data_IF_928522636650
#
_entry.id   IF_928522636650
#
_cell.length_a   1.000
_cell.length_b   1.000
_cell.length_c   1.000
_cell.angle_alpha   90.00
_cell.angle_beta   90.00
_cell.angle_gamma   90.00
#
_symmetry.space_group_name_H-M   'P 1'
#
loop_
_entity.id
_entity.type
_entity.pdbx_description
1 polymer ?
#
# COMPACT_ATOMS: atom_id res chain seq x y z
N UNK A 1 64.65 40.72 -30.55
CA UNK A 1 63.16 40.70 -30.45
C UNK A 1 63.02 39.11 -30.78
N UNK A 2 62.61 37.84 -29.87
CA UNK A 2 62.78 36.28 -30.30
C UNK A 2 60.66 36.19 -30.27
N UNK A 3 60.09 35.65 -30.89
CA UNK A 3 58.38 35.41 -30.88
C UNK A 3 58.51 33.71 -30.57
N UNK A 4 57.99 33.57 -29.55
CA UNK A 4 57.28 32.23 -28.81
C UNK A 4 56.07 31.69 -29.45
N UNK A 5 56.85 29.86 -29.78
CA UNK A 5 55.71 29.40 -30.41
C UNK A 5 54.51 29.22 -29.92
N UNK A 6 53.16 29.15 -30.32
CA UNK A 6 52.02 28.73 -29.43
C UNK A 6 51.64 27.25 -29.68
N UNK A 7 51.60 27.09 -28.62
CA UNK A 7 51.69 25.77 -27.64
C UNK A 7 49.60 25.24 -27.78
N UNK A 8 49.14 24.42 -29.05
CA UNK A 8 47.48 23.89 -29.39
C UNK A 8 47.36 22.85 -28.12
N UNK A 9 46.80 23.20 -26.96
CA UNK A 9 46.46 21.99 -26.10
C UNK A 9 45.02 21.53 -26.38
N UNK A 10 45.04 20.51 -26.92
CA UNK A 10 43.90 19.65 -27.11
C UNK A 10 43.15 18.78 -26.18
N UNK A 11 42.03 19.89 -25.62
CA UNK A 11 41.32 19.16 -24.67
C UNK A 11 40.57 18.24 -24.80
N UNK A 12 40.99 16.51 -25.03
CA UNK A 12 40.15 15.37 -25.20
C UNK A 12 39.14 15.67 -23.93
N UNK A 13 38.04 15.94 -24.22
CA UNK A 13 36.83 15.70 -23.13
C UNK A 13 36.29 14.48 -23.52
N UNK A 14 36.54 13.44 -22.39
CA UNK A 14 35.99 12.42 -21.92
C UNK A 14 34.69 12.64 -21.90
N UNK A 15 33.49 11.72 -22.34
CA UNK A 15 32.25 12.29 -21.82
C UNK A 15 32.34 11.50 -20.65
N UNK A 16 31.25 12.38 -19.52
CA UNK A 16 31.57 12.22 -18.61
C UNK A 16 29.25 11.26 -18.83
N UNK A 17 29.78 9.91 -18.34
CA UNK A 17 28.65 8.77 -18.47
C UNK A 17 27.61 9.25 -17.97
N UNK A 18 26.71 9.75 -18.62
CA UNK A 18 25.09 10.72 -18.01
C UNK A 18 24.38 9.13 -17.52
N UNK A 19 24.16 9.76 -16.37
CA UNK A 19 23.36 9.00 -15.34
C UNK A 19 22.15 8.74 -15.84
N UNK A 20 21.87 7.27 -15.70
CA UNK A 20 20.09 7.30 -16.39
C UNK A 20 19.05 8.40 -15.75
N UNK A 21 18.49 8.66 -16.60
CA UNK A 21 17.17 9.43 -16.09
C UNK A 21 16.40 8.29 -15.43
N UNK A 22 15.69 9.32 -14.52
CA UNK A 22 14.53 8.32 -13.79
C UNK A 22 13.54 8.06 -14.26
N UNK A 23 12.98 8.58 -16.02
CA UNK A 23 12.31 7.91 -16.34
C UNK A 23 12.70 6.75 -17.31
N UNK A 24 14.23 6.30 -17.49
CA UNK A 24 14.70 5.17 -17.79
C UNK A 24 14.96 4.35 -16.60
N UNK A 25 14.96 4.67 -15.36
CA UNK A 25 14.69 3.71 -14.60
C UNK A 25 13.66 3.21 -13.77
N UNK A 26 12.64 4.03 -14.06
CA UNK A 26 11.45 3.54 -14.33
C UNK A 26 10.14 3.92 -14.84
N UNK A 27 10.29 3.40 -16.28
CA UNK A 27 9.76 3.19 -17.45
C UNK A 27 7.77 2.76 -17.21
N UNK A 28 7.30 4.50 -18.02
CA UNK A 28 5.60 4.55 -17.75
C UNK A 28 5.17 5.03 -16.24
N UNK A 29 6.14 5.05 -14.85
CA UNK A 29 5.69 4.92 -13.88
C UNK A 29 4.90 6.16 -13.50
N UNK A 30 3.89 6.00 -12.73
CA UNK A 30 2.90 7.28 -12.48
C UNK A 30 3.50 8.29 -12.23
N UNK A 31 3.04 9.39 -12.37
CA UNK A 31 3.96 10.72 -11.87
C UNK A 31 4.16 10.52 -10.57
N UNK A 32 3.22 10.27 -9.63
CA UNK A 32 3.18 10.45 -8.18
C UNK A 32 3.01 8.94 -7.41
N UNK A 33 3.47 7.79 -8.40
CA UNK A 33 4.25 6.26 -7.71
C UNK A 33 5.22 6.52 -6.37
N UNK A 34 4.96 5.55 -6.12
CA UNK A 34 6.01 5.15 -4.82
C UNK A 34 6.41 3.71 -5.52
N UNK A 35 7.51 3.65 -5.13
CA UNK A 35 8.17 2.17 -4.99
C UNK A 35 8.66 1.68 -3.57
N UNK A 36 7.84 0.00 -4.42
CA UNK A 36 7.90 -1.03 -3.29
C UNK A 36 9.49 -1.36 -3.57
N UNK A 37 10.73 -1.31 -2.54
CA UNK A 37 11.55 -2.53 -2.45
C UNK A 37 11.44 -3.40 -1.52
N UNK A 38 11.64 -4.91 -2.41
CA UNK A 38 11.40 -6.01 -2.09
C UNK A 38 12.99 -6.78 -0.92
N UNK A 39 12.70 -7.32 -0.23
CA UNK A 39 13.93 -8.28 0.10
C UNK A 39 14.49 -9.29 -0.64
N UNK A 40 13.41 -10.04 -1.24
CA UNK A 40 13.75 -11.46 -1.69
C UNK A 40 14.16 -10.94 -3.41
N UNK A 41 13.27 -12.11 -4.21
CA UNK A 41 13.03 -12.25 -5.53
C UNK A 41 12.89 -10.94 -6.60
N UNK A 42 12.06 -10.10 -5.55
CA UNK A 42 11.01 -8.94 -6.05
C UNK A 42 12.54 -7.46 -5.85
N UNK A 43 12.99 -6.81 -6.79
CA UNK A 43 14.47 -5.91 -5.99
C UNK A 43 13.20 -4.63 -5.91
N UNK A 44 12.29 -4.38 -7.07
CA UNK A 44 11.54 -3.04 -7.20
C UNK A 44 9.90 -3.59 -8.02
N UNK A 45 9.26 -2.48 -7.22
CA UNK A 45 8.06 -2.47 -7.78
C UNK A 45 7.11 -1.36 -7.88
N UNK A 46 6.72 -0.88 -9.10
CA UNK A 46 6.07 0.44 -9.18
C UNK A 46 4.31 0.33 -9.84
N UNK A 47 3.22 0.90 -9.62
CA UNK A 47 2.29 1.65 -10.59
C UNK A 47 3.23 2.35 -11.90
N UNK A 48 1.92 1.97 -13.02
CA UNK A 48 2.65 1.80 -14.31
C UNK A 48 1.35 2.32 -15.47
N UNK A 49 1.63 3.16 -16.63
CA UNK A 49 0.99 2.94 -17.76
C UNK A 49 -0.44 3.98 -17.18
N UNK A 50 0.20 5.31 -16.74
CA UNK A 50 -1.47 5.86 -16.30
C UNK A 50 -2.53 6.36 -17.40
N UNK A 51 -3.98 5.78 -17.13
CA UNK A 51 -4.74 5.93 -17.84
C UNK A 51 -6.16 6.69 -17.55
N UNK A 52 -7.16 7.32 -17.79
CA UNK A 52 -8.09 7.90 -17.38
C UNK A 52 -9.59 7.28 -18.02
N UNK A 53 -8.98 5.80 -18.70
CA UNK A 53 -10.28 4.88 -18.44
C UNK A 53 -11.54 4.41 -17.40
N UNK A 54 -11.19 4.89 -16.29
CA UNK A 54 -12.03 4.65 -15.03
C UNK A 54 -11.63 6.15 -14.05
N UNK A 55 -12.62 6.50 -14.25
CA UNK A 55 -12.95 8.35 -13.31
C UNK A 55 -13.30 8.03 -11.96
N UNK A 56 -12.96 7.68 -11.43
CA UNK A 56 -13.07 7.47 -9.73
C UNK A 56 -12.60 8.68 -9.15
N UNK A 57 -10.80 8.84 -9.32
CA UNK A 57 -10.20 9.96 -8.86
C UNK A 57 -10.27 10.30 -7.43
N UNK A 58 -10.06 9.05 -6.27
CA UNK A 58 -10.33 9.07 -5.04
C UNK A 58 -9.22 10.01 -4.55
N UNK A 59 -7.87 10.11 -5.09
CA UNK A 59 -7.31 10.24 -4.62
C UNK A 59 -6.70 11.63 -5.42
N UNK A 60 -7.63 12.33 -5.75
CA UNK A 60 -7.41 13.26 -6.45
C UNK A 60 -6.45 13.36 -7.63
N UNK A 61 -6.01 12.34 -8.61
CA UNK A 61 -5.31 12.78 -9.25
C UNK A 61 -6.36 12.09 -10.64
N UNK A 62 -5.83 12.60 -12.13
CA UNK A 62 -6.82 12.49 -12.96
C UNK A 62 -6.86 11.20 -13.75
N UNK A 63 -6.25 10.44 -13.07
CA UNK A 63 -5.31 8.94 -13.74
C UNK A 63 -5.46 7.73 -12.80
N UNK A 64 -5.32 6.47 -12.82
CA UNK A 64 -4.87 5.32 -12.28
C UNK A 64 -3.76 4.45 -13.24
N UNK A 65 -3.64 3.55 -12.74
CA UNK A 65 -2.32 2.61 -13.30
C UNK A 65 -3.41 1.36 -14.60
N UNK A 66 -2.79 1.82 -15.20
CA UNK A 66 -2.90 0.19 -16.26
C UNK A 66 -2.23 -0.85 -15.96
N UNK A 67 -0.71 -0.51 -15.34
CA UNK A 67 -0.29 -1.86 -15.40
C UNK A 67 0.63 -1.91 -13.69
N UNK A 68 1.09 -3.23 -13.54
CA UNK A 68 2.41 -3.14 -12.13
C UNK A 68 3.37 -3.45 -13.24
N UNK A 69 4.55 -2.81 -12.60
CA UNK A 69 6.01 -3.18 -13.00
C UNK A 69 6.73 -3.88 -11.96
N UNK A 70 7.30 -4.76 -12.42
CA UNK A 70 8.58 -5.63 -11.44
C UNK A 70 9.76 -5.83 -11.90
N UNK A 71 10.73 -5.40 -11.25
CA UNK A 71 11.97 -5.12 -11.18
C UNK A 71 12.64 -6.88 -10.64
N UNK A 72 13.03 -7.26 -10.94
CA UNK A 72 13.87 -8.99 -10.07
C UNK A 72 14.87 -8.34 -10.19
N UNK A 73 15.78 -8.93 -8.94
CA UNK A 73 16.80 -8.52 -8.36
C UNK A 73 18.27 -9.65 -9.22
N UNK A 74 17.47 -10.26 -10.30
CA UNK A 74 18.36 -10.58 -11.69
C UNK A 74 18.84 -9.44 -12.64
N UNK A 75 17.37 -8.14 -12.60
CA UNK A 75 17.24 -7.21 -13.75
C UNK A 75 16.83 -7.53 -14.30
N UNK A 76 15.69 -8.21 -14.38
CA UNK A 76 14.84 -8.85 -15.35
C UNK A 76 13.23 -7.58 -15.21
N UNK A 77 12.72 -7.29 -16.05
CA UNK A 77 11.26 -6.48 -15.62
C UNK A 77 10.47 -7.15 -16.35
N UNK A 78 9.55 -7.65 -15.22
CA UNK A 78 7.82 -8.18 -15.73
C UNK A 78 6.99 -6.97 -15.90
N UNK A 79 6.09 -7.67 -16.42
CA UNK A 79 5.01 -6.09 -16.33
C UNK A 79 3.80 -7.31 -16.54
N UNK A 80 2.51 -6.50 -15.69
CA UNK A 80 1.21 -7.29 -16.00
C UNK A 80 0.60 -6.16 -16.03
N UNK A 81 -0.32 -6.12 -17.14
CA UNK A 81 -1.27 -4.96 -17.80
C UNK A 81 -2.62 -5.87 -17.54
N UNK A 82 -3.27 -4.98 -16.82
CA UNK A 82 -4.93 -5.06 -16.61
C UNK A 82 -5.48 -4.82 -18.15
N UNK A 83 -6.72 -5.65 -18.49
CA UNK A 83 -7.41 -5.44 -19.38
C UNK A 83 -8.37 -4.12 -19.26
N UNK A 84 -8.99 -4.06 -20.53
CA UNK A 84 -9.44 -2.56 -20.35
C UNK A 84 -10.32 -1.95 -19.50
N UNK A 85 -11.23 -3.37 -18.47
CA UNK A 85 -12.21 -3.00 -17.37
C UNK A 85 -11.76 -3.02 -16.24
N UNK A 86 -10.56 -2.73 -16.05
CA UNK A 86 -10.41 -2.21 -14.76
C UNK A 86 -9.02 -1.38 -14.28
N UNK A 87 -8.51 -0.70 -13.47
CA UNK A 87 -7.23 -0.44 -13.08
C UNK A 87 -6.61 -1.03 -11.70
N UNK A 88 -5.35 -0.38 -11.64
CA UNK A 88 -4.88 -0.51 -9.68
C UNK A 88 -5.49 1.21 -9.51
N UNK A 89 -5.81 1.01 -8.53
CA UNK A 89 -6.16 2.52 -7.93
C UNK A 89 -5.68 2.71 -6.61
N UNK A 90 -4.08 1.95 -6.70
CA UNK A 90 -3.14 2.42 -5.11
C UNK A 90 -1.86 3.32 -6.00
N UNK A 91 -1.01 3.89 -5.02
CA UNK A 91 0.23 4.50 -5.55
C UNK A 91 1.32 3.99 -5.22
N UNK A 92 1.16 2.77 -3.91
CA UNK A 92 2.33 1.59 -3.75
C UNK A 92 1.97 0.88 -3.29
N UNK A 93 2.83 -0.42 -4.57
CA UNK A 93 2.44 -1.71 -4.12
C UNK A 93 2.97 -1.98 -3.05
N UNK A 94 2.43 -3.55 -2.17
CA UNK A 94 2.59 -3.95 -1.07
C UNK A 94 3.85 -5.17 -1.12
N UNK A 95 4.50 -5.31 -0.72
CA UNK A 95 4.94 -6.63 -1.07
C UNK A 95 5.52 -7.16 0.42
N UNK A 96 4.91 -8.52 0.33
CA UNK A 96 4.66 -9.59 1.54
C UNK A 96 4.65 -11.18 0.94
N UNK A 97 5.65 -11.87 1.71
CA UNK A 97 5.63 -13.15 1.63
C UNK A 97 4.25 -13.66 2.67
N UNK A 98 3.30 -14.34 1.70
CA UNK A 98 1.89 -14.15 2.42
C UNK A 98 1.32 -15.27 2.51
N UNK A 99 2.07 -16.14 1.34
CA UNK A 99 2.02 -18.10 1.98
C UNK A 99 3.27 -18.55 2.50
N UNK A 100 4.01 -17.64 3.09
CA UNK A 100 5.42 -18.35 3.61
C UNK A 100 6.19 -19.36 2.63
N UNK A 101 6.06 -19.43 1.73
CA UNK A 101 6.93 -19.77 0.87
C UNK A 101 8.61 -18.89 0.43
N UNK A 102 8.94 -18.48 1.04
CA UNK A 102 10.14 -17.33 0.97
C UNK A 102 10.36 -16.47 0.11
N UNK A 103 8.66 -15.87 -0.74
CA UNK A 103 8.74 -15.26 -1.93
C UNK A 103 7.66 -14.42 -1.65
N UNK A 104 7.57 -13.20 -2.21
CA UNK A 104 7.17 -11.87 -1.83
C UNK A 104 5.71 -11.86 -2.42
N UNK A 105 4.71 -12.30 -2.22
CA UNK A 105 3.90 -11.40 -3.29
C UNK A 105 3.26 -10.35 -3.31
N UNK A 106 2.39 -9.35 -4.47
CA UNK A 106 2.02 -8.41 -4.08
C UNK A 106 0.89 -8.36 -3.97
N UNK A 107 0.39 -7.08 -2.80
CA UNK A 107 -0.78 -6.71 -2.61
C UNK A 107 -1.17 -5.53 -3.10
N UNK A 108 -2.60 -5.38 -3.67
CA UNK A 108 -3.14 -4.08 -4.55
C UNK A 108 -4.87 -4.19 -4.47
N UNK A 109 -5.37 -3.42 -4.96
CA UNK A 109 -6.44 -2.94 -5.18
C UNK A 109 -6.88 -2.58 -6.58
N UNK A 110 -7.13 -3.71 -7.08
CA UNK A 110 -7.96 -3.94 -8.40
C UNK A 110 -9.55 -2.87 -8.47
N UNK A 111 -9.68 -2.24 -9.73
CA UNK A 111 -10.95 -1.56 -9.93
C UNK A 111 -11.43 -2.06 -10.88
N UNK A 112 -12.88 -2.06 -10.91
CA UNK A 112 -13.46 -3.43 -12.54
C UNK A 112 -14.54 -1.92 -12.61
N UNK A 113 -14.53 -1.64 -13.88
CA UNK A 113 -15.67 -0.44 -14.11
C UNK A 113 -16.93 -0.71 -13.93
N UNK A 114 -17.37 -1.88 -13.63
CA UNK A 114 -18.85 -2.18 -13.23
C UNK A 114 -18.78 -3.00 -12.14
N UNK A 115 -18.12 -3.88 -11.44
CA UNK A 115 -17.82 -4.84 -10.46
C UNK A 115 -17.13 -3.93 -9.14
N UNK A 116 -16.69 -2.88 -9.23
CA UNK A 116 -16.15 -2.18 -8.25
C UNK A 116 -14.49 -2.86 -7.63
N UNK A 117 -14.30 -2.30 -6.59
CA UNK A 117 -12.75 -2.43 -6.62
C UNK A 117 -13.13 -4.03 -5.75
N UNK A 118 -11.78 -4.58 -5.72
CA UNK A 118 -11.61 -5.60 -5.42
C UNK A 118 -9.36 -5.66 -4.62
N UNK A 119 -9.71 -6.37 -3.64
CA UNK A 119 -8.03 -6.79 -3.51
C UNK A 119 -7.66 -7.78 -4.06
N UNK A 120 -6.29 -7.88 -4.81
CA UNK A 120 -5.41 -8.66 -5.44
C UNK A 120 -4.47 -9.36 -4.96
N UNK A 121 -3.63 -10.19 -5.06
CA UNK A 121 -2.96 -10.71 -4.35
C UNK A 121 -1.87 -11.29 -6.11
N UNK A 122 -1.20 -11.33 -6.12
CA UNK A 122 -0.44 -11.14 -7.42
C UNK A 122 0.91 -11.52 -7.21
N UNK A 123 1.52 -12.48 -7.95
CA UNK A 123 2.76 -13.62 -7.42
C UNK A 123 3.75 -14.01 -8.68
N UNK A 124 4.64 -14.08 -8.80
CA UNK A 124 5.26 -14.54 -9.62
C UNK A 124 5.35 -16.21 -9.96
N UNK A 125 4.59 -16.80 -10.84
CA UNK A 125 4.92 -17.91 -11.64
C UNK A 125 5.39 -18.22 -12.61
N UNK A 126 6.06 -19.55 -13.13
CA UNK A 126 6.80 -19.58 -14.61
C UNK A 126 7.50 -18.54 -14.65
N UNK A 127 8.12 -17.87 -14.33
CA UNK A 127 8.35 -16.10 -14.66
C UNK A 127 7.95 -14.95 -15.48
N UNK A 128 6.88 -15.15 -15.02
CA UNK A 128 5.73 -14.17 -14.93
C UNK A 128 4.79 -13.90 -13.92
N UNK A 129 4.44 -12.55 -14.65
CA UNK A 129 3.28 -12.17 -13.01
C UNK A 129 1.74 -12.49 -13.06
N UNK A 130 1.47 -12.81 -12.60
CA UNK A 130 -0.16 -12.76 -12.28
C UNK A 130 -1.06 -12.67 -11.07
N UNK A 131 -2.11 -12.35 -11.05
CA UNK A 131 -3.19 -12.21 -10.57
C UNK A 131 -3.34 -13.98 -10.00
N UNK A 132 -2.95 -14.08 -8.56
CA UNK A 132 -3.16 -15.40 -8.30
C UNK A 132 -4.38 -15.77 -7.26
N UNK A 133 -4.86 -14.49 -6.87
CA UNK A 133 -6.32 -14.83 -5.99
C UNK A 133 -6.96 -13.21 -5.74
N UNK A 134 -7.85 -12.95 -5.53
CA UNK A 134 -9.21 -12.15 -5.60
C UNK A 134 -10.13 -12.21 -4.76
N UNK A 135 -10.26 -10.73 -4.10
CA UNK A 135 -11.54 -10.99 -2.67
C UNK A 135 -12.91 -10.48 -3.69
N UNK A 136 -13.82 -11.04 -4.09
CA UNK A 136 -15.50 -10.64 -4.34
C UNK A 136 -15.35 -9.15 -4.30
N UNK A 137 -15.38 -8.57 -5.51
CA UNK A 137 -15.53 -6.85 -5.74
C UNK A 137 -16.73 -6.40 -4.99
N UNK A 138 -16.78 -5.03 -4.77
CA UNK A 138 -17.19 -4.48 -4.31
C UNK A 138 -18.98 -4.37 -4.24
N UNK A 139 -19.07 -4.56 -5.38
CA UNK A 139 -21.05 -4.91 -5.99
C UNK A 139 -21.20 -4.00 -6.73
N UNK A 140 -20.30 -2.38 -6.85
CA UNK A 140 -20.35 -1.60 -8.10
C UNK A 140 -19.13 -0.47 -8.44
N UNK A 141 -19.25 -0.25 -9.35
CA UNK A 141 -18.30 0.89 -9.67
C UNK A 141 -18.20 2.29 -8.66
N UNK A 142 -16.93 2.48 -9.04
CA UNK A 142 -17.34 4.06 -7.82
C UNK A 142 -16.90 3.61 -6.50
N UNK A 143 -16.26 2.63 -6.04
CA UNK A 143 -16.26 2.00 -4.82
C UNK A 143 -14.78 1.75 -4.84
N UNK A 144 -14.25 1.91 -3.23
CA UNK A 144 -13.23 1.66 -3.22
C UNK A 144 -12.53 0.59 -1.84
N UNK A 145 -11.34 0.42 -1.67
CA UNK A 145 -10.94 -0.49 -0.94
C UNK A 145 -9.72 0.55 0.03
N UNK A 146 -9.46 1.06 1.13
CA UNK A 146 -7.81 1.38 1.56
C UNK A 146 -7.40 0.25 2.55
N UNK A 147 -6.12 -0.52 1.83
CA UNK A 147 -5.69 -1.32 3.11
C UNK A 147 -5.36 -0.27 4.36
N UNK A 148 -5.60 -1.47 5.21
CA UNK A 148 -4.91 -1.08 6.36
C UNK A 148 -3.28 -1.56 7.18
N UNK A 149 -3.12 -2.57 6.54
CA UNK A 149 -2.11 -3.53 7.12
C UNK A 149 -1.98 -5.00 6.43
N UNK A 150 -1.03 -5.10 6.26
CA UNK A 150 -0.26 -6.41 6.65
C UNK A 150 0.20 -6.76 7.95
N UNK A 151 -0.18 -7.86 7.84
CA UNK A 151 0.53 -8.78 9.65
C UNK A 151 -0.37 -9.85 9.93
N UNK A 152 0.80 -10.81 10.65
CA UNK A 152 -0.06 -12.21 11.34
C UNK A 152 -0.92 -11.27 12.38
N UNK A 153 -2.42 -11.14 12.31
CA UNK A 153 -3.19 -10.86 13.16
C UNK A 153 -4.04 -12.02 13.97
N UNK A 154 -4.15 -12.81 13.24
CA UNK A 154 -4.82 -14.25 14.28
C UNK A 154 -3.94 -15.21 14.76
N UNK A 155 -2.38 -15.07 14.56
CA UNK A 155 -1.66 -15.45 15.20
C UNK A 155 -1.21 -17.04 14.78
N UNK A 156 -1.64 -17.14 13.54
CA UNK A 156 -1.39 -18.44 12.94
C UNK A 156 -0.01 -18.67 12.37
N UNK A 157 1.16 -17.63 12.23
CA UNK A 157 2.12 -17.70 11.67
C UNK A 157 1.84 -16.98 10.27
N UNK A 158 1.05 -16.50 9.64
CA UNK A 158 1.22 -16.22 8.49
C UNK A 158 0.44 -14.62 7.90
N UNK A 159 1.04 -14.46 6.96
CA UNK A 159 0.56 -12.93 6.80
C UNK A 159 -0.61 -12.89 6.49
N UNK A 160 -1.73 -11.61 6.92
CA UNK A 160 -3.16 -11.33 6.80
C UNK A 160 -3.23 -10.09 5.86
N UNK A 161 -4.09 -9.80 5.58
CA UNK A 161 -4.28 -8.59 4.71
C UNK A 161 -5.59 -7.57 5.49
N UNK A 162 -5.33 -6.84 5.93
CA UNK A 162 -6.39 -6.10 6.52
C UNK A 162 -7.11 -4.89 5.51
N UNK A 163 -7.96 -4.53 5.22
CA UNK A 163 -8.57 -3.31 3.92
C UNK A 163 -9.61 -2.46 4.58
N UNK A 164 -9.61 -1.72 4.99
CA UNK A 164 -11.56 -1.01 5.00
C UNK A 164 -11.60 -0.88 4.00
N UNK A 165 -13.51 -1.28 3.62
CA UNK A 165 -14.08 -0.89 2.30
C UNK A 165 -15.00 0.18 2.49
N UNK A 166 -15.39 0.78 1.36
CA UNK A 166 -15.97 1.84 1.19
C UNK A 166 -15.83 2.75 2.59
N UNK A 167 -14.58 3.56 2.84
CA UNK A 167 -14.03 4.14 4.00
C UNK A 167 -14.92 5.51 4.07
N UNK A 168 -15.87 5.73 3.06
CA UNK A 168 -16.40 6.99 3.22
C UNK A 168 -18.35 6.96 3.14
N UNK A 169 -18.12 5.66 3.22
CA UNK A 169 -19.90 5.47 2.71
C UNK A 169 -20.52 3.83 3.50
N UNK A 170 -19.39 2.85 3.78
CA UNK A 170 -19.50 1.90 4.30
C UNK A 170 -18.97 1.80 5.51
N UNK A 171 -17.71 1.85 5.85
CA UNK A 171 -16.92 1.55 6.95
C UNK A 171 -16.29 0.43 7.72
N UNK A 172 -16.12 -0.73 6.80
CA UNK A 172 -16.12 -2.11 6.94
C UNK A 172 -14.97 -2.77 7.00
N UNK A 173 -14.02 -2.68 8.08
CA UNK A 173 -12.82 -3.73 8.15
C UNK A 173 -13.26 -5.15 7.82
N UNK A 174 -12.37 -5.51 6.75
CA UNK A 174 -12.38 -7.11 6.68
C UNK A 174 -10.70 -7.75 6.27
N UNK A 175 -10.54 -8.85 7.22
CA UNK A 175 -9.18 -9.04 6.91
C UNK A 175 -9.63 -10.55 6.54
N UNK A 176 -8.19 -11.03 5.59
CA UNK A 176 -7.82 -12.02 4.61
C UNK A 176 -6.80 -12.60 4.86
N UNK A 177 -6.87 -13.66 4.72
CA UNK A 177 -5.44 -14.89 4.51
C UNK A 177 -5.52 -15.34 3.62
N UNK A 178 -4.01 -15.23 2.97
CA UNK A 178 -4.23 -16.66 1.45
C UNK A 178 -3.67 -17.92 2.12
N UNK A 179 -4.66 -18.66 1.36
CA UNK A 179 -4.80 -20.04 1.73
C UNK A 179 -5.37 -20.95 0.30
N UNK A 180 -3.88 -21.56 0.12
CA UNK A 180 -4.35 -22.59 -0.90
C UNK A 180 -4.47 -21.72 -2.22
N UNK A 181 -4.14 -20.65 -2.71
CA UNK A 181 -4.26 -19.64 -3.40
C UNK A 181 -5.10 -19.24 -3.20
N UNK A 182 -6.51 -18.92 -2.61
CA UNK A 182 -7.54 -18.22 -2.05
C UNK A 182 -7.53 -17.28 -1.23
N UNK A 183 -8.29 -16.36 -0.79
CA UNK A 183 -8.30 -15.25 -0.07
C UNK A 183 -9.39 -15.57 0.85
N UNK A 184 -9.45 -16.33 1.95
CA UNK A 184 -10.21 -16.39 2.92
C UNK A 184 -10.48 -15.51 4.55
N UNK A 185 -12.02 -14.87 3.94
CA UNK A 185 -12.23 -13.71 4.77
C UNK A 185 -12.61 -14.82 6.52
N UNK A 186 -11.30 -13.77 7.12
CA UNK A 186 -10.78 -14.67 8.80
C UNK A 186 -11.56 -13.38 10.00
N UNK A 187 -11.98 -12.09 9.49
CA UNK A 187 -12.51 -11.02 10.40
C UNK A 187 -13.38 -9.94 9.52
N UNK A 188 -14.35 -9.67 10.57
CA UNK A 188 -15.24 -8.16 9.96
C UNK A 188 -15.38 -7.55 10.91
N UNK A 189 -15.13 -5.97 10.78
CA UNK A 189 -15.66 -4.87 12.14
C UNK A 189 -16.03 -3.87 11.07
N UNK A 190 -17.16 -3.44 11.74
CA UNK A 190 -17.97 -2.08 11.28
C UNK A 190 -17.79 -1.10 11.91
N UNK A 191 -17.84 0.35 11.85
CA UNK A 191 -18.21 1.39 12.52
C UNK A 191 -15.86 1.74 12.25
N UNK A 192 -15.47 1.31 11.10
CA UNK A 192 -14.13 2.10 10.48
C UNK A 192 -14.50 2.89 9.22
N UNK A 193 -13.38 3.87 8.88
CA UNK A 193 -12.59 4.70 8.50
C UNK A 193 -10.83 5.24 8.86
N UNK A 194 -10.18 4.66 7.64
CA UNK A 194 -9.02 4.95 7.40
C UNK A 194 -8.71 5.72 5.93
N UNK A 195 -9.95 6.51 5.37
CA UNK A 195 -8.98 7.61 4.79
C UNK A 195 -10.12 8.35 4.72
N UNK A 196 -9.70 9.90 3.89
CA UNK A 196 -10.76 11.35 3.92
C UNK A 196 -10.84 11.07 2.15
N UNK A 197 -11.79 11.07 1.77
CA UNK A 197 -12.53 11.69 0.48
C UNK A 197 -11.23 13.01 -0.04
N UNK A 198 -10.58 12.61 -1.22
CA UNK A 198 -9.96 13.52 -2.01
C UNK A 198 -8.61 13.55 -1.16
N UNK A 199 -7.99 13.00 -0.62
CA UNK A 199 -6.68 13.19 0.94
C UNK A 199 -5.99 12.29 -0.05
N UNK A 200 -4.05 12.80 -0.01
CA UNK A 200 -3.35 12.10 -0.29
C UNK A 200 -2.96 10.80 0.81
N UNK A 201 -3.67 10.88 2.07
CA UNK A 201 -3.23 10.19 3.28
C UNK A 201 -3.90 9.20 3.31
N UNK A 202 -3.14 7.88 2.89
CA UNK A 202 -3.72 6.37 2.67
C UNK A 202 -3.27 5.73 4.26
N UNK A 203 -2.77 6.31 5.19
CA UNK A 203 -2.44 5.31 6.41
C UNK A 203 -2.96 5.79 7.57
N UNK A 204 -4.10 6.19 7.70
CA UNK A 204 -4.89 6.40 8.83
C UNK A 204 -5.19 4.97 9.59
N UNK A 205 -4.34 4.19 10.08
CA UNK A 205 -3.84 2.99 10.34
C UNK A 205 -2.86 2.53 10.94
N UNK A 206 -2.81 1.95 11.90
CA UNK A 206 -1.31 1.44 12.64
C UNK A 206 -1.25 0.07 12.66
N UNK A 207 -0.27 -0.65 12.74
CA UNK A 207 -0.17 -1.90 13.24
C UNK A 207 0.88 -2.27 14.04
N UNK A 208 1.14 -2.79 15.30
CA UNK A 208 1.86 -3.17 16.48
C UNK A 208 1.12 -4.36 17.31
N UNK A 209 2.02 -4.92 18.35
CA UNK A 209 1.16 -5.73 19.36
C UNK A 209 1.23 -4.52 20.36
N UNK A 210 -0.16 -4.31 20.07
CA UNK A 210 -0.59 -3.27 21.37
C UNK A 210 -0.94 -3.53 22.78
N UNK A 211 -1.42 -4.88 22.78
CA UNK A 211 -2.06 -5.53 23.95
C UNK A 211 -0.79 -6.66 24.82
N UNK A 212 0.14 -6.51 23.75
CA UNK A 212 1.18 -7.19 24.02
C UNK A 212 1.61 -9.36 24.67
N UNK A 213 0.40 -9.49 23.63
CA UNK A 213 0.34 -10.90 23.35
C UNK A 213 0.97 -11.77 22.75
N UNK A 214 1.93 -10.90 21.72
CA UNK A 214 2.68 -11.64 20.85
C UNK A 214 2.06 -11.47 19.70
N UNK A 215 0.61 -11.02 18.97
CA UNK A 215 0.50 -11.16 17.61
C UNK A 215 0.00 -9.51 17.70
N UNK A 216 0.19 -9.43 16.50
CA UNK A 216 -0.50 -8.08 16.00
C UNK A 216 -1.75 -7.49 16.16
N UNK A 217 -1.80 -6.47 16.42
CA UNK A 217 -3.00 -5.99 16.30
C UNK A 217 -3.37 -4.64 15.80
N UNK A 218 -4.23 -3.76 15.16
CA UNK A 218 -4.42 -3.11 14.34
C UNK A 218 -5.57 -1.36 15.34
N UNK A 219 -4.32 -0.78 15.07
CA UNK A 219 -5.46 0.68 15.42
C UNK A 219 -6.20 1.30 14.19
N UNK A 220 -7.38 1.89 14.43
CA UNK A 220 -8.22 1.99 13.06
C UNK A 220 -9.44 3.17 13.82
N UNK A 221 -9.48 4.66 13.26
CA UNK A 221 -10.71 5.23 13.69
C UNK A 221 -11.84 4.27 12.99
N UNK A 222 -12.48 4.92 14.20
CA UNK A 222 -14.17 4.91 13.83
C UNK A 222 -14.58 5.66 12.48
N UNK A 223 -15.78 4.67 12.47
CA UNK A 223 -16.18 5.82 10.74
C UNK A 223 -16.18 7.50 10.67
N UNK A 224 -16.64 8.04 11.86
CA UNK A 224 -16.52 9.30 12.05
C UNK A 224 -15.05 10.07 12.27
N UNK A 225 -14.30 9.54 12.60
CA UNK A 225 -12.58 9.36 12.98
C UNK A 225 -12.61 10.25 14.58
N UNK A 226 -13.51 10.35 14.45
CA UNK A 226 -13.89 10.68 16.32
C UNK A 226 -12.92 9.68 17.60
N UNK A 227 -13.13 8.96 17.36
CA UNK A 227 -12.27 7.53 18.40
C UNK A 227 -11.22 7.25 17.72
N UNK A 228 -10.42 6.26 18.26
CA UNK A 228 -9.17 5.57 17.82
C UNK A 228 -9.54 4.37 18.59
N UNK A 229 -9.90 3.00 17.43
CA UNK A 229 -10.08 2.02 18.04
C UNK A 229 -9.07 1.03 18.04
N UNK A 230 -8.99 0.23 19.39
CA UNK A 230 -7.91 -0.65 19.09
C UNK A 230 -8.26 -2.24 19.03
N UNK A 231 -7.66 -3.10 17.58
CA UNK A 231 -8.65 -4.62 17.64
C UNK A 231 -7.46 -5.49 17.64
N UNK A 232 -7.81 -6.38 18.09
CA UNK A 232 -7.07 -7.58 18.13
C UNK A 232 -7.85 -8.63 17.25
N UNK A 233 -7.04 -9.67 16.68
CA UNK A 233 -7.84 -11.11 16.09
C UNK A 233 -7.31 -12.15 16.79
N UNK A 234 -6.63 -12.15 17.64
CA UNK A 234 -6.23 -13.20 17.98
C UNK A 234 -7.03 -14.28 18.68
N UNK A 235 -7.93 -15.41 18.53
CA UNK A 235 -9.16 -16.15 18.89
C UNK A 235 -10.49 -15.63 18.16
N UNK A 236 -10.04 -14.30 17.45
CA UNK A 236 -11.37 -13.81 16.76
C UNK A 236 -11.33 -12.16 17.27
N UNK A 237 -12.45 -11.53 16.57
CA UNK A 237 -12.51 -10.11 16.81
C UNK A 237 -12.64 -9.69 18.28
N UNK A 238 -11.47 -9.06 18.98
CA UNK A 238 -11.71 -8.23 20.46
C UNK A 238 -11.60 -7.05 20.43
N UNK A 239 -11.99 -5.47 20.86
CA UNK A 239 -11.66 -4.28 20.90
C UNK A 239 -11.23 -4.04 22.19
N UNK A 240 -10.22 -3.95 22.29
CA UNK A 240 -8.94 -4.32 23.19
C UNK A 240 -8.66 -2.91 24.12
N UNK A 241 -9.37 -2.20 23.11
CA UNK A 241 -9.26 -0.03 23.53
C UNK A 241 -9.97 0.86 22.33
N UNK A 242 -10.91 1.62 22.99
CA UNK A 242 -11.33 2.78 22.43
C UNK A 242 -11.02 4.14 23.36
N UNK A 243 -10.45 4.90 22.26
CA UNK A 243 -10.14 6.29 23.05
C UNK A 243 -10.42 7.14 22.09
N UNK A 244 -11.61 8.53 22.84
CA UNK A 244 -12.07 9.56 21.90
C UNK A 244 -10.95 10.19 21.50
N UNK A 245 -10.68 10.98 20.26
CA UNK A 245 -9.85 11.63 19.91
C UNK A 245 -10.54 13.09 19.96
N UNK A 246 -9.70 14.26 20.43
CA UNK A 246 -9.61 15.40 20.52
C UNK A 246 -10.63 16.54 18.70
N UNK A 247 -10.19 15.61 18.08
CA UNK A 247 -10.83 16.28 16.65
C UNK A 247 -10.50 14.43 16.10
N UNK A 248 -11.38 14.91 14.20
CA UNK A 248 -11.06 13.82 13.92
C UNK A 248 -10.03 13.48 13.54
N UNK A 249 -9.49 11.89 13.13
CA UNK A 249 -8.19 11.57 12.35
C UNK A 249 -8.62 11.91 10.98
N UNK A 250 -7.06 12.90 10.55
CA UNK A 250 -6.48 12.87 8.97
C UNK A 250 -5.67 13.01 8.73
N UNK A 251 -4.55 12.38 8.86
CA UNK A 251 -2.81 12.36 8.07
C UNK A 251 -3.05 10.67 8.23
N UNK A 252 -1.78 10.24 8.10
CA UNK A 252 -1.11 9.00 8.28
C UNK A 252 -0.32 9.07 9.86
N UNK A 253 -0.79 7.42 10.02
CA UNK A 253 -0.20 7.49 11.70
C UNK A 253 1.44 6.74 11.49
N UNK A 254 1.63 7.18 12.77
CA UNK A 254 3.34 6.79 12.84
C UNK A 254 3.25 5.64 14.39
N UNK A 255 3.33 4.95 14.62
CA UNK A 255 4.19 3.85 15.67
C UNK A 255 5.23 4.25 16.19
N UNK A 256 5.17 4.51 17.46
CA UNK A 256 6.78 4.85 18.41
C UNK A 256 6.76 3.59 19.95
N UNK A 257 7.92 3.35 20.46
CA UNK A 257 8.13 2.35 21.30
C UNK A 257 8.98 3.82 22.26
N UNK A 258 8.18 3.96 23.48
CA UNK A 258 8.50 4.67 24.92
C UNK A 258 8.52 3.57 25.97
N UNK A 259 9.52 3.18 26.46
CA UNK A 259 9.79 2.47 27.61
C UNK A 259 8.95 1.31 27.37
N UNK A 260 9.21 0.83 26.14
CA UNK A 260 9.17 -0.85 26.40
C UNK A 260 7.62 -0.65 25.75
N UNK A 261 6.35 0.56 25.39
CA UNK A 261 5.35 0.67 25.21
C UNK A 261 5.28 0.95 23.44
N UNK A 262 3.97 0.38 23.21
CA UNK A 262 3.45 0.66 22.10
C UNK A 262 2.93 1.98 22.01
N UNK A 263 3.16 3.21 21.18
CA UNK A 263 2.55 4.23 21.04
C UNK A 263 1.94 4.95 19.80
N UNK A 264 0.57 5.21 19.22
CA UNK A 264 0.26 5.40 17.88
C UNK A 264 0.08 7.34 18.33
N UNK A 265 1.29 7.93 17.26
CA UNK A 265 0.57 9.22 16.78
C UNK A 265 -0.48 9.68 15.68
N UNK A 266 -1.76 10.35 16.33
CA UNK A 266 -2.22 10.60 15.23
C UNK A 266 -2.20 11.70 15.02
N UNK A 267 -2.04 12.16 13.57
CA UNK A 267 -2.34 13.16 13.14
C UNK A 267 -4.06 13.76 12.73
N UNK A 268 -4.26 14.59 13.32
CA UNK A 268 -5.41 15.20 14.04
C UNK A 268 -6.34 16.89 12.40
N UNK A 269 -7.15 16.59 12.19
CA UNK A 269 -8.18 17.65 11.59
C UNK A 269 -7.42 19.13 12.41
N UNK A 270 -7.26 19.85 11.33
CA UNK A 270 -6.14 21.00 12.04
C UNK A 270 -4.95 20.89 12.30
N UNK A 271 -4.16 20.18 11.63
CA UNK A 271 -2.64 19.56 11.64
C UNK A 271 -2.19 19.48 13.09
N UNK A 272 -2.74 19.47 13.88
CA UNK A 272 -2.19 18.81 15.15
C UNK A 272 -1.60 17.25 15.48
N UNK A 273 -1.17 16.84 16.46
CA UNK A 273 -0.95 15.54 16.41
C UNK A 273 -1.36 15.18 18.19
N UNK A 274 -1.61 13.91 18.09
CA UNK A 274 -1.72 13.57 19.12
C UNK A 274 -1.06 11.39 19.92
N UNK A 275 -0.96 11.94 20.98
CA UNK A 275 -0.08 10.28 21.22
C UNK A 275 -1.50 9.55 22.18
N UNK A 276 -1.27 8.37 21.39
CA UNK A 276 -2.42 7.60 21.67
C UNK A 276 -2.28 6.05 22.36
N UNK A 277 -2.60 5.01 23.37
CA UNK A 277 -2.30 4.05 23.82
C UNK A 277 -3.58 3.90 23.65
N UNK A 278 -3.93 1.97 23.86
CA UNK A 278 -4.27 1.39 24.24
C UNK A 278 -4.95 1.56 26.36
#
# INVERSE_FOLDING_TARGET
>A
MRLSPFLLIVLLLTPALAGTTARERYPGALPDHRLARGANVIAEAWLADPTDRYRHFVLGARYEAASLKVRLRDGRLLTLTLPPESVFEDRLPRLADLDGDGRDEIVLVRSHKTRGAALVVIAIRDGRLGIIAETPPTGRANTWLNPAGIADFDGDGRLDVAYVQMPHALGRLRLWTLDGGRLREIARVDDTSNHIIGSRHLGLAAVADFDGDGVADLAVPSFDRRSLRFLSFRGGVREIARKRLPAAAAADFAVERHGGRTVVIVGLAGGRTVKIRP
#
